data_IF_938360031855
#
_entry.id   IF_938360031855
#
_cell.length_a   1.000
_cell.length_b   1.000
_cell.length_c   1.000
_cell.angle_alpha   90.00
_cell.angle_beta   90.00
_cell.angle_gamma   90.00
#
_symmetry.space_group_name_H-M   'P 1'
#
loop_
_entity.id
_entity.type
_entity.pdbx_description
1 polymer ?
#
# COMPACT_ATOMS: atom_id res chain seq x y z
N UNK A 1 15.60 -11.76 -7.31
CA UNK A 1 15.76 -11.34 -6.19
C UNK A 1 16.82 -12.10 -5.20
N UNK A 2 17.81 -10.80 -4.48
CA UNK A 2 18.89 -10.97 -4.06
C UNK A 2 18.36 -11.81 -2.91
N UNK A 3 19.37 -12.77 -2.08
CA UNK A 3 18.85 -13.21 -0.65
C UNK A 3 19.03 -12.61 0.35
N UNK A 4 19.68 -11.79 0.83
CA UNK A 4 19.99 -10.16 1.90
C UNK A 4 18.15 -9.12 1.65
N UNK A 5 17.91 -9.14 0.35
CA UNK A 5 17.32 -7.95 -0.12
C UNK A 5 15.36 -9.01 0.76
N UNK A 6 15.70 -9.92 0.23
CA UNK A 6 14.34 -11.00 0.44
C UNK A 6 14.39 -10.98 1.98
N UNK A 7 15.94 -11.71 2.71
CA UNK A 7 15.00 -11.41 4.27
C UNK A 7 15.12 -10.35 4.89
N UNK A 8 15.49 -8.83 4.16
CA UNK A 8 15.00 -7.55 4.67
C UNK A 8 13.46 -7.64 4.60
N UNK A 9 12.99 -8.03 2.86
CA UNK A 9 11.25 -7.89 2.90
C UNK A 9 10.57 -8.58 4.04
N UNK A 10 11.39 -10.11 3.93
CA UNK A 10 10.50 -11.00 5.13
C UNK A 10 10.27 -10.41 6.31
N UNK A 11 11.55 -10.44 6.86
CA UNK A 11 11.38 -9.41 8.19
C UNK A 11 10.30 -8.62 8.40
N UNK A 12 10.59 -7.43 7.69
CA UNK A 12 9.19 -6.51 7.56
C UNK A 12 8.29 -6.76 7.79
N UNK A 13 7.70 -7.52 6.47
CA UNK A 13 6.53 -8.00 6.73
C UNK A 13 6.27 -8.99 8.09
N UNK A 14 6.83 -9.97 8.30
CA UNK A 14 6.67 -10.36 9.91
C UNK A 14 6.60 -9.55 10.72
N UNK A 15 7.17 -8.18 11.04
CA UNK A 15 7.24 -7.26 11.85
C UNK A 15 5.99 -6.59 11.72
N UNK A 16 5.59 -6.02 10.42
CA UNK A 16 4.04 -5.69 10.37
C UNK A 16 2.65 -6.93 10.99
N UNK A 17 2.96 -8.25 10.58
CA UNK A 17 2.43 -9.20 10.83
C UNK A 17 2.13 -9.25 12.68
N UNK A 18 3.31 -9.25 13.46
CA UNK A 18 3.68 -9.56 14.84
C UNK A 18 2.84 -8.44 15.54
N UNK A 19 3.44 -7.17 14.94
CA UNK A 19 2.71 -5.83 15.14
C UNK A 19 1.45 -5.27 14.90
N UNK A 20 0.72 -6.22 15.76
CA UNK A 20 -1.08 -6.30 15.27
C UNK A 20 -1.39 -4.50 15.93
N UNK A 21 -0.49 -3.45 16.59
CA UNK A 21 -1.08 -2.22 17.19
C UNK A 21 -0.70 -1.51 17.06
N UNK A 22 0.39 -1.73 15.31
CA UNK A 22 0.63 0.23 14.13
C UNK A 22 -0.37 0.48 13.54
N UNK A 23 -1.22 1.29 13.37
CA UNK A 23 -2.09 1.96 12.41
C UNK A 23 -1.51 1.96 11.00
N UNK A 24 -0.14 2.14 10.74
CA UNK A 24 0.54 2.22 10.18
C UNK A 24 0.42 1.45 8.65
N UNK A 25 0.14 2.19 7.25
CA UNK A 25 0.55 1.78 6.07
C UNK A 25 2.27 1.52 5.78
N UNK A 26 2.50 0.52 5.47
CA UNK A 26 4.11 0.40 5.37
C UNK A 26 4.61 1.05 3.97
N UNK A 27 5.45 1.66 4.20
CA UNK A 27 6.04 1.79 2.66
C UNK A 27 7.20 1.51 2.45
N UNK A 28 7.46 0.82 1.04
CA UNK A 28 8.78 0.61 0.78
C UNK A 28 9.15 1.03 -0.75
N UNK A 29 10.32 1.02 -0.79
CA UNK A 29 11.16 2.59 -1.31
C UNK A 29 12.27 1.34 -1.97
N UNK A 30 11.90 1.73 -3.89
CA UNK A 30 12.74 0.73 -4.49
C UNK A 30 14.26 1.79 -4.86
N UNK A 31 15.14 1.80 -4.47
CA UNK A 31 16.96 2.56 -4.51
C UNK A 31 16.55 2.72 -6.39
N UNK A 32 16.33 1.39 -7.21
CA UNK A 32 16.60 1.83 -8.38
C UNK A 32 15.90 1.25 -8.99
N UNK A 33 15.46 0.81 -10.12
CA UNK A 33 14.61 0.33 -11.81
C UNK A 33 14.81 -1.41 -11.01
N UNK A 34 14.42 -1.62 -10.03
CA UNK A 34 14.17 -2.87 -9.34
C UNK A 34 12.47 -3.45 -9.67
N UNK A 35 12.49 -3.42 -11.10
CA UNK A 35 10.96 -4.64 -10.86
C UNK A 35 11.28 -6.10 -9.89
N UNK A 36 10.87 -5.84 -8.65
CA UNK A 36 10.42 -7.32 -7.77
C UNK A 36 8.61 -7.36 -8.48
N UNK A 37 9.33 -8.55 -9.74
CA UNK A 37 7.87 -8.91 -10.06
C UNK A 37 7.02 -9.18 -9.36
N UNK A 38 5.27 -9.26 -9.95
CA UNK A 38 4.50 -9.87 -9.27
C UNK A 38 4.66 -11.29 -8.52
N UNK A 39 5.51 -11.75 -9.09
CA UNK A 39 5.70 -13.63 -9.23
C UNK A 39 6.17 -13.32 -8.29
N UNK A 40 7.70 -12.78 -7.75
CA UNK A 40 8.68 -12.22 -6.92
C UNK A 40 7.96 -12.17 -5.31
N UNK A 41 7.08 -11.64 -5.40
CA UNK A 41 5.86 -10.85 -4.37
C UNK A 41 5.27 -12.31 -4.13
N UNK A 42 4.71 -13.10 -5.14
CA UNK A 42 3.83 -14.23 -4.64
C UNK A 42 4.93 -15.64 -4.13
N UNK A 43 5.69 -15.22 -3.92
CA UNK A 43 7.09 -16.15 -3.67
C UNK A 43 7.15 -16.06 -2.46
N UNK A 44 7.17 -14.61 -1.50
CA UNK A 44 7.62 -14.35 -0.45
C UNK A 44 6.24 -14.73 0.27
N UNK A 45 5.11 -14.72 0.20
CA UNK A 45 3.93 -15.42 0.70
C UNK A 45 2.50 -15.36 0.01
N UNK A 46 2.14 -16.81 0.53
CA UNK A 46 0.83 -16.57 -0.39
C UNK A 46 -0.52 -16.52 -0.12
N UNK A 47 -0.07 -15.70 1.17
CA UNK A 47 -1.17 -14.73 1.94
C UNK A 47 -1.28 -12.79 1.73
N UNK A 48 -0.65 -13.01 0.37
CA UNK A 48 -0.75 -11.40 -0.46
C UNK A 48 -1.38 -11.11 -1.70
N UNK A 49 -2.25 -10.25 -1.08
CA UNK A 49 -3.30 -9.35 -2.75
C UNK A 49 -2.16 -8.51 -3.11
N UNK A 50 -2.26 -8.42 -4.68
CA UNK A 50 -1.24 -8.01 -5.07
C UNK A 50 -2.08 -6.89 -5.65
N UNK A 51 -2.13 -5.56 -6.04
CA UNK A 51 -2.80 -4.30 -6.99
C UNK A 51 -1.27 -3.47 -7.60
N UNK A 52 -1.40 -3.30 -8.54
CA UNK A 52 -0.32 -2.64 -10.19
C UNK A 52 -1.53 -1.27 -9.85
N UNK A 53 -1.09 -0.50 -9.29
CA UNK A 53 -1.49 1.34 -9.82
C UNK A 53 -0.83 1.91 -10.92
N UNK A 54 -0.87 1.42 -11.71
CA UNK A 54 -0.53 2.22 -13.17
C UNK A 54 -1.96 2.76 -14.17
N UNK A 55 -3.01 3.48 -13.46
CA UNK A 55 -3.48 4.56 -13.97
C UNK A 55 -4.24 5.04 -12.82
N UNK A 56 -4.12 6.54 -12.81
CA UNK A 56 -4.58 7.03 -11.66
C UNK A 56 -6.18 7.40 -11.65
N UNK A 57 -6.88 7.07 -11.97
CA UNK A 57 -8.02 6.79 -12.13
C UNK A 57 -8.92 5.59 -11.88
N UNK A 58 -8.13 4.44 -11.53
CA UNK A 58 -8.61 3.18 -11.09
C UNK A 58 -9.39 3.48 -9.28
N UNK A 59 -9.63 4.15 -9.06
CA UNK A 59 -9.90 3.90 -7.52
C UNK A 59 -11.03 2.86 -7.10
N UNK A 60 -11.64 2.80 -8.29
CA UNK A 60 -13.10 2.17 -7.54
C UNK A 60 -12.65 0.37 -7.52
N UNK A 61 -11.07 -0.09 -9.32
CA UNK A 61 -10.82 -0.98 -8.37
C UNK A 61 -9.91 -1.24 -7.29
N UNK A 62 -9.14 -0.16 -6.64
CA UNK A 62 -8.13 -0.14 -6.22
C UNK A 62 -9.06 -0.61 -4.90
N UNK A 63 -10.14 0.12 -4.48
CA UNK A 63 -11.27 -0.33 -3.11
C UNK A 63 -11.64 -1.39 -3.31
N UNK A 64 -11.83 -1.82 -4.24
CA UNK A 64 -12.54 -2.99 -4.65
C UNK A 64 -11.55 -4.01 -4.08
N UNK A 65 -10.38 -4.14 -4.61
CA UNK A 65 -9.10 -5.37 -4.36
C UNK A 65 -8.85 -5.35 -2.84
N UNK A 66 -8.96 -4.01 -2.34
CA UNK A 66 -8.56 -3.74 -0.75
C UNK A 66 -9.68 -4.36 0.21
N UNK A 67 -11.11 -4.51 -0.11
CA UNK A 67 -12.04 -5.18 0.38
C UNK A 67 -11.61 -6.52 0.17
N UNK A 68 -11.52 -6.70 -0.88
CA UNK A 68 -11.30 -8.12 -0.94
C UNK A 68 -9.84 -8.65 -0.40
N UNK A 69 -8.82 -8.44 -0.28
CA UNK A 69 -7.39 -8.89 0.23
C UNK A 69 -8.28 -8.86 1.85
N UNK A 70 -8.82 -7.67 2.49
CA UNK A 70 -9.45 -7.84 4.15
C UNK A 70 -10.25 -8.72 4.21
N UNK A 71 -11.32 -9.20 3.35
CA UNK A 71 -12.07 -10.13 3.58
C UNK A 71 -11.23 -11.42 3.50
N UNK A 72 -10.36 -11.53 2.72
CA UNK A 72 -9.55 -12.68 2.63
C UNK A 72 -8.11 -12.99 3.99
N UNK A 73 -8.20 -12.32 4.58
CA UNK A 73 -6.99 -12.20 5.61
C UNK A 73 -5.60 -11.56 4.80
N UNK A 74 -5.80 -11.60 3.83
CA UNK A 74 -4.17 -11.10 3.40
C UNK A 74 -3.86 -9.51 3.47
N UNK A 75 -2.51 -9.29 2.99
CA UNK A 75 -1.47 -8.08 2.91
C UNK A 75 -1.62 -8.11 1.56
N UNK A 76 -2.36 -6.52 1.94
CA UNK A 76 -2.64 -6.14 0.12
C UNK A 76 -1.13 -5.20 -0.02
N UNK A 77 -0.33 -5.32 -1.16
CA UNK A 77 0.39 -4.87 -1.80
C UNK A 77 0.01 -4.39 -2.63
N UNK A 78 0.15 -2.53 -2.37
CA UNK A 78 -0.31 -1.80 -3.49
C UNK A 78 1.59 -1.15 -4.47
N UNK A 79 1.63 -1.56 -5.38
CA UNK A 79 2.59 -0.91 -6.02
C UNK A 79 2.13 -0.02 -6.78
N UNK A 80 3.07 1.30 -6.75
CA UNK A 80 2.22 2.71 -7.60
C UNK A 80 3.35 2.92 -8.15
N UNK A 81 2.72 2.56 -10.05
CA UNK A 81 3.91 3.21 -11.19
C UNK A 81 2.91 4.39 -11.80
N UNK A 82 1.90 5.17 -11.37
CA UNK A 82 1.29 6.04 -11.89
C UNK A 82 1.04 7.23 -10.77
N UNK A 83 0.85 8.58 -10.69
CA UNK A 83 0.89 9.49 -10.18
C UNK A 83 -0.62 9.33 -9.26
N UNK A 84 -0.76 9.15 -7.88
CA UNK A 84 -1.62 8.91 -7.68
C UNK A 84 -3.11 9.73 -6.97
N UNK A 85 -4.07 10.10 -7.91
CA UNK A 85 -5.02 11.23 -7.61
C UNK A 85 -5.45 11.11 -6.27
N UNK A 86 -6.15 12.57 -6.01
CA UNK A 86 -6.06 13.20 -4.85
C UNK A 86 -7.31 11.64 -4.07
N UNK A 87 -8.24 10.94 -4.56
CA UNK A 87 -8.74 10.33 -3.79
C UNK A 87 -8.17 9.47 -3.02
N UNK A 88 -6.98 8.63 -3.69
CA UNK A 88 -6.11 7.63 -3.68
C UNK A 88 -5.57 7.93 -2.67
N UNK A 89 -5.15 9.25 -2.21
CA UNK A 89 -4.22 10.12 -1.18
C UNK A 89 -4.90 10.36 -0.38
N UNK A 90 -6.26 10.80 0.09
CA UNK A 90 -7.11 10.72 0.94
C UNK A 90 -7.28 9.12 1.60
N UNK A 91 -7.74 8.48 0.96
CA UNK A 91 -7.86 6.77 1.69
C UNK A 91 -6.65 6.37 1.93
N UNK A 92 -5.32 6.34 1.53
CA UNK A 92 -4.24 6.20 1.87
C UNK A 92 -3.76 7.03 3.36
N UNK A 93 -4.18 8.06 3.23
CA UNK A 93 -4.42 8.93 4.32
C UNK A 93 -5.40 8.68 6.02
N UNK A 94 -6.28 8.36 5.08
CA UNK A 94 -7.18 7.78 6.18
C UNK A 94 -7.08 6.69 6.93
N UNK A 95 -6.60 5.34 6.43
CA UNK A 95 -6.49 4.67 6.36
C UNK A 95 -4.59 4.48 7.73
N UNK A 96 -4.28 5.37 7.12
CA UNK A 96 -2.92 5.60 8.36
C UNK A 96 -3.04 6.18 9.18
N UNK A 97 -3.77 7.09 9.29
CA UNK A 97 -4.04 7.74 10.45
C UNK A 97 -5.39 7.37 11.05
N UNK A 98 -6.24 6.34 10.53
CA UNK A 98 -7.27 6.02 11.79
C UNK A 98 -7.77 4.24 11.29
N UNK A 99 -7.15 3.77 10.83
CA UNK A 99 -7.31 2.15 10.17
C UNK A 99 -8.40 2.15 9.62
N UNK A 100 -8.97 2.87 9.05
CA UNK A 100 -10.58 2.88 8.51
C UNK A 100 -10.56 4.19 7.42
N UNK A 101 -10.92 4.49 6.46
CA UNK A 101 -11.48 4.55 5.41
C UNK A 101 -13.17 5.03 5.10
N UNK A 102 -14.04 6.47 4.42
CA UNK A 102 -14.98 6.00 4.58
C UNK A 102 -15.15 6.41 2.93
N UNK A 103 -15.90 5.95 2.55
CA UNK A 103 -16.96 5.73 1.12
C UNK A 103 -18.27 6.63 1.56
N UNK A 104 -18.28 7.92 0.24
CA UNK A 104 -19.13 8.57 0.39
C UNK A 104 -20.11 9.01 -0.88
N UNK A 105 -21.35 9.04 -0.81
CA UNK A 105 -21.77 8.91 -2.10
C UNK A 105 -21.83 10.51 -3.02
N UNK A 106 -22.16 10.31 -4.17
CA UNK A 106 -22.13 11.89 -4.73
C UNK A 106 -22.34 12.96 -4.32
N UNK A 107 -23.19 12.99 -3.26
CA UNK A 107 -23.82 14.11 -2.29
C UNK A 107 -23.29 14.06 -0.69
N UNK A 108 -22.10 13.88 -0.96
CA UNK A 108 -21.16 13.46 0.70
C UNK A 108 -22.11 12.47 1.60
N UNK A 109 -22.75 12.06 1.55
CA UNK A 109 -23.47 11.20 2.21
C UNK A 109 -22.74 9.95 2.56
N UNK A 110 -21.83 9.43 3.76
CA UNK A 110 -21.37 8.19 4.44
C UNK A 110 -22.55 6.66 4.00
N UNK A 111 -21.59 6.01 2.68
CA UNK A 111 -22.00 4.88 2.47
C UNK A 111 -21.65 3.88 3.30
N UNK A 112 -20.33 3.87 3.69
CA UNK A 112 -20.03 2.95 4.25
C UNK A 112 -18.88 3.38 5.42
N UNK A 113 -18.24 2.64 5.74
CA UNK A 113 -17.11 2.67 6.64
C UNK A 113 -16.05 1.26 6.75
N UNK A 114 -14.82 1.57 6.07
CA UNK A 114 -14.39 0.42 6.14
C UNK A 114 -12.98 0.48 6.57
N UNK A 115 -12.99 -0.83 7.88
CA UNK A 115 -11.86 -1.29 8.58
C UNK A 115 -11.07 -1.82 7.95
N UNK A 116 -9.35 -1.56 8.41
CA UNK A 116 -8.13 -1.80 7.95
C UNK A 116 -7.79 -2.68 8.72
N UNK A 117 -6.98 -4.30 9.17
CA UNK A 117 -6.50 -4.42 9.90
C UNK A 117 -4.93 -3.86 10.13
N UNK A 118 -4.11 -3.26 10.97
CA UNK A 118 -3.25 -3.01 11.68
C UNK A 118 -1.76 -4.24 10.80
N UNK A 119 -0.79 -3.29 10.20
CA UNK A 119 -0.47 -3.88 9.35
C UNK A 119 -0.57 -4.80 8.08
N UNK A 120 -2.12 -4.49 7.48
CA UNK A 120 -2.09 -5.65 6.43
C UNK A 120 -2.04 -4.39 5.27
N UNK A 121 -1.67 -3.66 4.89
CA UNK A 121 -1.35 -2.85 3.49
C UNK A 121 0.01 -2.10 4.00
N UNK A 122 1.07 -2.41 2.78
CA UNK A 122 2.04 -2.32 2.28
C UNK A 122 2.36 -1.29 0.88
N UNK A 123 2.63 -0.08 0.65
CA UNK A 123 2.88 0.46 -0.54
C UNK A 123 4.05 0.08 -1.24
N UNK A 124 4.69 -0.02 -2.60
CA UNK A 124 5.47 -0.25 -2.84
C UNK A 124 5.88 0.94 -4.19
N UNK A 125 6.67 1.18 -4.05
CA UNK A 125 6.92 2.56 -5.55
C UNK A 125 9.02 3.01 -5.63
N UNK A 126 9.24 3.22 -6.48
CA UNK A 126 10.76 3.57 -6.66
C UNK A 126 10.81 5.01 -6.26
N UNK A 127 11.95 5.15 -6.16
CA UNK A 127 12.48 6.80 -4.96
C UNK A 127 12.22 7.48 -6.24
N UNK A 128 12.95 7.49 -7.44
CA UNK A 128 12.44 8.09 -8.31
C UNK A 128 11.33 8.83 -9.09
N UNK A 129 10.79 7.52 -9.14
CA UNK A 129 9.11 7.97 -9.15
C UNK A 129 8.46 8.92 -8.32
N UNK A 130 8.81 8.42 -7.28
CA UNK A 130 8.43 9.15 -5.84
C UNK A 130 8.56 10.88 -6.12
N UNK A 131 10.30 11.16 -6.15
CA UNK A 131 10.78 12.11 -6.65
C UNK A 131 10.30 13.03 -8.08
N UNK A 132 10.02 12.60 -8.94
CA UNK A 132 10.07 13.15 -10.30
C UNK A 132 8.57 12.74 -10.76
N UNK A 133 7.60 11.77 -10.42
CA UNK A 133 6.60 11.63 -10.85
C UNK A 133 5.31 12.30 -9.85
N UNK A 134 5.59 11.90 -8.28
CA UNK A 134 4.67 11.87 -7.63
C UNK A 134 3.97 13.43 -7.37
N UNK A 135 2.97 13.87 -7.44
CA UNK A 135 2.67 15.48 -7.88
C UNK A 135 2.17 15.84 -6.51
N UNK A 136 1.55 14.64 -5.38
CA UNK A 136 1.12 15.19 -4.30
C UNK A 136 2.88 14.93 -3.03
N UNK A 137 2.75 16.64 -2.67
CA UNK A 137 3.67 17.32 -1.52
C UNK A 137 3.21 16.24 -0.57
N UNK A 138 4.97 15.97 -0.27
CA UNK A 138 5.05 15.09 1.29
C UNK A 138 4.56 13.55 1.10
N UNK A 139 4.74 12.64 -0.20
CA UNK A 139 4.29 11.58 -0.11
C UNK A 139 4.94 11.01 0.66
N UNK A 140 6.01 11.04 1.36
CA UNK A 140 6.55 9.91 2.84
C UNK A 140 5.73 10.48 4.00
N UNK A 141 5.01 11.35 4.02
CA UNK A 141 4.76 11.35 5.22
C UNK A 141 3.26 10.96 5.34
N UNK A 142 2.85 10.55 4.17
CA UNK A 142 1.98 9.73 4.35
C UNK A 142 2.05 8.40 5.06
N UNK A 143 3.26 7.94 5.07
CA UNK A 143 3.56 6.92 5.80
C UNK A 143 4.35 6.97 7.03
N UNK A 144 3.97 5.79 7.99
CA UNK A 144 4.83 6.51 9.21
C UNK A 144 6.20 5.47 9.38
N UNK A 145 6.27 4.10 8.66
CA UNK A 145 7.48 3.49 8.51
C UNK A 145 7.49 3.32 6.86
N UNK A 146 8.55 3.37 6.72
CA UNK A 146 9.47 3.46 5.30
C UNK A 146 10.89 2.27 5.35
N UNK A 147 10.52 1.40 4.88
CA UNK A 147 11.94 0.56 4.59
C UNK A 147 12.77 1.00 3.07
N UNK A 148 14.10 0.85 2.75
CA UNK A 148 14.44 1.34 1.54
C UNK A 148 15.52 0.20 1.44
N UNK A 149 15.02 -0.64 0.10
CA UNK A 149 16.19 -1.48 -0.41
C UNK A 149 16.54 -1.75 -1.59
#
# INVERSE_FOLDING_TARGET
MKKETRKKLEKFLEDRRLVRNSRDIGLIVLEKEREISPKEWRKLDASFSYFLLNNPFEFKKLVNSLIKAQKEDKIFLLEIKADPNDKIIQVLKQICHFGQFNIHDKRGKLINTIKVEPGSIVVIAERDFINKEISYPRFYNIFDTALII
#
